data_IF_097073843171
#
_entry.id   IF_097073843171
#
_cell.length_a   1.000
_cell.length_b   1.000
_cell.length_c   1.000
_cell.angle_alpha   90.00
_cell.angle_beta   90.00
_cell.angle_gamma   90.00
#
_symmetry.space_group_name_H-M   'P 1'
#
loop_
_entity.id
_entity.type
_entity.pdbx_description
1 polymer ?
#
# COMPACT_ATOMS: atom_id res chain seq x y z
N UNK A 1 -4.20 -22.25 -15.23
CA UNK A 1 -3.81 -23.67 -14.85
C UNK A 1 -2.73 -24.28 -14.23
N UNK A 2 -1.48 -23.71 -15.31
CA UNK A 2 0.30 -24.54 -14.52
C UNK A 2 0.15 -23.94 -13.26
N UNK A 3 -0.01 -22.25 -13.05
CA UNK A 3 0.22 -21.80 -12.34
C UNK A 3 -0.36 -22.54 -10.84
N UNK A 4 -1.81 -22.07 -10.66
CA UNK A 4 -2.57 -23.23 -9.89
C UNK A 4 -2.62 -24.43 -9.39
N UNK A 5 -1.79 -25.43 -10.39
CA UNK A 5 -1.55 -26.76 -10.05
C UNK A 5 0.13 -26.94 -9.54
N UNK A 6 0.91 -25.63 -9.39
CA UNK A 6 1.72 -26.12 -8.91
C UNK A 6 3.24 -26.15 -10.00
N UNK A 7 2.65 -26.49 -11.08
CA UNK A 7 3.68 -26.81 -12.15
C UNK A 7 4.98 -25.64 -12.83
N UNK A 8 4.10 -24.47 -12.56
CA UNK A 8 5.02 -23.13 -13.23
C UNK A 8 4.51 -22.38 -12.34
N UNK A 9 5.41 -21.26 -11.37
CA UNK A 9 5.18 -20.40 -10.87
C UNK A 9 5.65 -19.12 -11.73
N UNK A 10 4.55 -17.91 -11.71
CA UNK A 10 4.52 -16.95 -12.78
C UNK A 10 4.81 -15.67 -12.23
N UNK A 11 5.63 -14.62 -12.16
CA UNK A 11 5.44 -13.58 -11.77
C UNK A 11 4.80 -12.52 -13.13
N UNK A 12 4.41 -11.30 -12.61
CA UNK A 12 3.63 -10.41 -13.62
C UNK A 12 4.04 -9.00 -13.22
N UNK A 13 4.18 -8.49 -14.29
CA UNK A 13 4.64 -7.19 -14.59
C UNK A 13 3.29 -6.14 -14.27
N UNK A 14 3.17 -5.22 -13.48
CA UNK A 14 2.09 -4.82 -13.29
C UNK A 14 2.00 -3.91 -14.25
N UNK A 15 3.03 -2.70 -15.07
CA UNK A 15 2.79 -1.56 -15.82
C UNK A 15 3.05 -2.17 -17.17
N UNK A 16 2.22 -1.96 -18.17
CA UNK A 16 2.03 -2.36 -19.01
C UNK A 16 3.24 -1.48 -20.35
N UNK A 17 3.28 -1.06 -21.67
CA UNK A 17 3.32 -0.50 -22.44
C UNK A 17 3.30 0.62 -22.65
N UNK A 18 1.99 0.90 -22.60
CA UNK A 18 1.49 1.93 -22.50
C UNK A 18 1.40 2.82 -21.36
N UNK A 19 2.69 2.21 -20.32
CA UNK A 19 2.43 3.01 -18.75
C UNK A 19 0.84 2.57 -17.89
N UNK A 20 0.50 2.22 -18.83
CA UNK A 20 -1.22 1.62 -17.52
C UNK A 20 -1.00 0.04 -16.99
N UNK A 21 -1.27 0.02 -15.82
CA UNK A 21 -1.53 -1.10 -14.95
C UNK A 21 -3.28 -1.19 -14.32
N UNK A 22 -3.37 -2.54 -14.06
CA UNK A 22 -4.56 -3.05 -13.00
C UNK A 22 -4.67 -3.43 -11.69
N UNK A 23 -3.50 -3.26 -11.51
CA UNK A 23 -3.21 -3.60 -9.85
C UNK A 23 -1.86 -3.26 -9.68
N UNK A 24 -1.76 -2.37 -8.31
CA UNK A 24 -0.31 -2.49 -7.76
C UNK A 24 -0.43 -3.28 -6.47
N UNK A 25 0.66 -3.33 -5.26
CA UNK A 25 1.22 -3.89 -4.35
C UNK A 25 1.98 -3.14 -3.35
N UNK A 26 1.81 -3.27 -2.54
CA UNK A 26 3.34 -3.13 -0.95
C UNK A 26 3.51 -4.10 -1.05
N UNK A 27 4.61 -4.66 -0.99
CA UNK A 27 5.66 -5.65 -0.02
C UNK A 27 6.29 -5.12 0.97
N UNK A 28 5.59 -5.92 1.67
CA UNK A 28 6.73 -6.11 2.86
C UNK A 28 6.70 -7.24 3.80
N UNK A 29 8.25 -7.31 3.49
CA UNK A 29 9.24 -8.55 3.83
C UNK A 29 9.43 -7.98 5.11
N UNK A 30 9.00 -9.10 5.98
CA UNK A 30 9.83 -9.21 7.83
C UNK A 30 11.05 -9.26 7.80
N UNK A 31 11.97 -9.41 6.89
CA UNK A 31 13.39 -8.79 6.78
C UNK A 31 13.87 -7.66 6.89
N UNK A 32 13.23 -6.71 7.02
CA UNK A 32 13.43 -5.18 6.66
C UNK A 32 12.64 -4.60 8.03
N UNK A 33 11.64 -5.24 8.92
CA UNK A 33 11.19 -4.85 9.87
C UNK A 33 11.49 -5.55 11.34
N UNK A 34 12.05 -5.06 12.22
CA UNK A 34 12.71 -5.71 13.25
C UNK A 34 10.84 -6.28 14.38
N UNK A 35 9.98 -5.74 14.09
CA UNK A 35 8.53 -6.12 14.98
C UNK A 35 7.37 -6.21 13.95
N UNK A 36 7.33 -7.17 12.81
CA UNK A 36 6.88 -7.52 11.60
C UNK A 36 5.61 -8.37 12.37
N UNK A 37 4.63 -7.56 12.30
CA UNK A 37 3.33 -8.55 12.75
C UNK A 37 1.78 -8.58 11.69
N UNK A 38 1.46 -9.30 10.93
CA UNK A 38 0.62 -9.14 10.47
C UNK A 38 -0.87 -8.76 10.75
N UNK A 39 -0.97 -8.84 12.32
CA UNK A 39 -2.23 -8.61 12.69
C UNK A 39 -2.47 -7.00 12.77
N UNK A 40 -0.93 -6.47 12.93
CA UNK A 40 -1.14 -4.74 13.02
C UNK A 40 -1.69 -4.06 11.58
N UNK A 41 -1.14 -4.44 10.47
CA UNK A 41 -1.87 -3.99 9.23
C UNK A 41 -2.86 -4.67 8.72
N UNK A 42 -3.31 -5.92 9.11
CA UNK A 42 -4.71 -5.74 9.13
C UNK A 42 -5.72 -5.10 9.88
N UNK A 43 -5.42 -5.44 10.85
CA UNK A 43 -6.33 -4.43 11.94
C UNK A 43 -6.37 -2.63 11.42
N UNK A 44 -5.22 -2.37 10.87
CA UNK A 44 -5.24 -0.98 10.08
C UNK A 44 -6.30 -0.82 9.02
N UNK A 45 -5.79 -2.07 7.89
CA UNK A 45 -7.04 -2.11 6.68
C UNK A 45 -8.57 -2.45 7.42
N UNK A 46 -8.76 -2.95 8.15
CA UNK A 46 -10.34 -3.13 9.09
C UNK A 46 -10.56 -1.80 9.49
N UNK A 47 -9.90 -0.84 10.07
CA UNK A 47 -10.31 0.02 11.26
C UNK A 47 -10.50 1.30 10.02
N UNK A 48 -9.64 1.53 8.92
CA UNK A 48 -9.89 2.53 7.80
C UNK A 48 -10.27 2.45 6.34
N UNK A 49 -10.99 0.84 6.58
CA UNK A 49 -11.62 0.48 5.84
C UNK A 49 -10.83 0.16 4.56
N UNK A 50 -9.23 0.40 4.35
CA UNK A 50 -8.76 0.14 3.01
C UNK A 50 -9.04 -0.66 1.98
N UNK A 51 -9.09 -0.37 0.99
CA UNK A 51 -9.14 -1.34 -0.36
C UNK A 51 -8.36 -1.63 -0.49
N UNK A 52 -7.39 -2.37 -0.01
CA UNK A 52 -6.47 -3.44 -0.17
C UNK A 52 -7.00 -4.85 0.30
N UNK A 53 -6.29 -5.62 -0.79
CA UNK A 53 -6.32 -7.19 -0.41
C UNK A 53 -5.27 -7.98 0.45
N UNK A 54 -5.06 -8.26 1.88
CA UNK A 54 -3.74 -8.38 2.23
C UNK A 54 -3.71 -10.05 1.81
N UNK A 55 -2.23 -10.47 1.09
CA UNK A 55 -1.96 -11.76 0.71
C UNK A 55 -0.40 -12.43 1.47
N UNK A 56 -0.62 -13.44 1.71
CA UNK A 56 0.76 -13.56 2.59
C UNK A 56 1.77 -14.34 1.92
N UNK A 57 2.66 -13.64 1.85
CA UNK A 57 4.17 -13.49 1.30
C UNK A 57 5.08 -15.07 1.50
N UNK A 58 5.76 -15.51 0.84
CA UNK A 58 6.09 -16.71 0.81
C UNK A 58 7.75 -17.08 1.62
N UNK A 59 7.86 -15.60 2.30
CA UNK A 59 8.73 -15.05 3.16
C UNK A 59 8.30 -15.06 4.80
N UNK A 60 6.67 -15.15 4.46
CA UNK A 60 6.24 -15.23 5.92
C UNK A 60 5.47 -13.16 6.36
N UNK A 61 5.95 -12.57 4.65
CA UNK A 61 5.27 -11.29 5.24
C UNK A 61 3.78 -10.98 4.27
N UNK A 62 3.70 -9.66 4.23
CA UNK A 62 2.73 -9.59 3.34
C UNK A 62 2.56 -8.72 1.93
N UNK A 63 1.93 -8.79 1.35
CA UNK A 63 1.96 -8.06 -0.02
C UNK A 63 0.13 -7.66 0.07
N UNK A 64 0.50 -6.20 0.24
CA UNK A 64 -1.03 -5.73 0.35
C UNK A 64 -1.42 -5.55 -1.02
N UNK A 65 -2.68 -5.80 -2.09
CA UNK A 65 -2.87 -5.70 -3.04
C UNK A 65 -3.72 -4.50 -3.60
N UNK A 66 -3.69 -3.61 -4.20
CA UNK A 66 -5.11 -2.94 -4.88
C UNK A 66 -5.30 -3.34 -6.30
N UNK A 67 -6.59 -3.51 -6.63
CA UNK A 67 -7.00 -3.84 -7.69
C UNK A 67 -7.65 -2.85 -8.58
N UNK A 68 -7.80 -2.72 -10.35
CA UNK A 68 -8.69 -1.76 -10.49
C UNK A 68 -9.66 -2.42 -11.38
N UNK A 69 -10.66 -1.43 -11.59
CA UNK A 69 -12.04 -1.87 -12.66
C UNK A 69 -11.35 -1.59 -13.50
N UNK A 70 -10.49 -0.82 -14.61
CA UNK A 70 -10.47 -0.55 -15.37
C UNK A 70 -8.69 -0.32 -15.48
N UNK A 71 -8.12 -0.40 -16.80
CA UNK A 71 -6.32 0.04 -16.63
C UNK A 71 -6.64 1.51 -16.67
N UNK A 72 -5.77 1.90 -15.43
CA UNK A 72 -5.34 3.16 -15.03
C UNK A 72 -4.26 3.45 -15.04
N UNK A 73 -2.88 4.89 -14.93
CA UNK A 73 -2.16 5.08 -14.90
C UNK A 73 -1.00 4.43 -14.18
N UNK A 74 0.07 3.54 -14.41
CA UNK A 74 0.48 3.29 -13.22
C UNK A 74 1.14 4.19 -12.22
N UNK A 75 1.42 5.77 -12.29
CA UNK A 75 1.52 6.02 -11.67
C UNK A 75 0.25 6.68 -10.56
N UNK A 76 -0.59 6.77 -11.12
CA UNK A 76 -1.81 7.07 -10.37
C UNK A 76 -2.10 6.13 -8.99
N UNK A 77 -1.63 4.46 -9.45
CA UNK A 77 -1.13 3.44 -8.67
C UNK A 77 -0.31 3.75 -7.61
N UNK A 78 0.57 3.94 -7.86
CA UNK A 78 2.18 4.83 -7.39
C UNK A 78 1.80 5.19 -5.95
N UNK A 79 0.84 6.37 -6.64
CA UNK A 79 1.00 7.67 -5.81
C UNK A 79 -0.38 7.34 -5.00
N UNK A 80 -0.75 6.73 -4.98
CA UNK A 80 -2.09 5.95 -3.51
C UNK A 80 -1.22 4.71 -3.09
N UNK A 81 -0.29 3.81 -3.59
CA UNK A 81 -0.13 3.12 -2.84
C UNK A 81 1.67 4.24 -1.71
N UNK A 82 2.35 4.90 -1.86
CA UNK A 82 3.25 5.78 -1.56
C UNK A 82 1.97 6.72 -0.25
N UNK A 83 0.49 6.83 -0.76
CA UNK A 83 0.28 7.36 0.54
C UNK A 83 -0.66 6.22 1.60
N UNK A 84 -0.64 4.96 1.49
CA UNK A 84 -0.82 4.24 2.02
C UNK A 84 0.46 3.43 2.88
N UNK A 85 1.78 3.58 2.50
CA UNK A 85 2.74 3.52 3.09
C UNK A 85 3.01 4.41 4.57
N UNK A 86 2.67 5.99 4.45
CA UNK A 86 2.41 6.70 5.43
C UNK A 86 1.02 6.41 6.34
N UNK A 87 -0.26 5.45 5.92
CA UNK A 87 -0.93 5.12 7.16
C UNK A 87 -0.51 3.76 7.55
N UNK A 88 -0.31 2.79 6.78
CA UNK A 88 0.33 2.36 7.75
C UNK A 88 1.91 2.07 8.60
N UNK A 89 2.11 3.15 8.38
CA UNK A 89 3.65 3.46 8.93
C UNK A 89 4.79 2.77 8.35
N UNK A 90 4.74 2.69 7.06
CA UNK A 90 6.20 2.02 6.75
C UNK A 90 7.16 3.00 5.98
N UNK A 91 8.54 2.95 6.07
CA UNK A 91 9.31 3.38 5.46
C UNK A 91 9.15 4.12 3.72
N UNK A 92 9.44 5.19 3.35
CA UNK A 92 9.03 5.26 1.64
C UNK A 92 10.13 4.14 1.22
N UNK A 93 11.25 4.21 1.64
CA UNK A 93 11.73 3.08 1.01
C UNK A 93 11.28 1.66 0.43
N UNK A 94 9.88 1.14 1.20
CA UNK A 94 9.15 0.26 1.29
C UNK A 94 8.70 -0.19 -0.31
N UNK A 95 9.58 -1.34 -0.39
CA UNK A 95 9.03 -2.00 -1.96
C UNK A 95 7.22 -1.78 -2.11
N UNK A 96 7.45 -1.18 -3.54
CA UNK A 96 5.73 -0.64 -4.31
C UNK A 96 6.16 -0.99 -5.59
N UNK A 97 4.82 -1.94 -5.77
CA UNK A 97 4.06 -2.63 -7.53
C UNK A 97 3.14 -1.94 -8.07
N UNK A 98 3.43 -0.55 -9.61
CA UNK A 98 4.70 -1.15 -9.68
C UNK A 98 5.69 -0.47 -9.80
N UNK A 99 6.92 -0.23 -9.85
CA UNK A 99 8.11 0.04 -9.48
C UNK A 99 8.71 0.48 -10.88
N UNK A 100 8.12 0.76 -12.03
CA UNK A 100 7.93 1.84 -12.80
C UNK A 100 7.12 2.31 -13.55
N UNK A 101 6.68 3.17 -14.11
CA UNK A 101 5.67 4.47 -14.45
C UNK A 101 5.33 3.98 -15.80
N UNK A 102 6.70 3.75 -16.63
CA UNK A 102 6.58 3.57 -17.80
C UNK A 102 7.89 2.88 -18.00
N UNK A 103 7.97 1.54 -19.22
CA UNK A 103 9.13 1.12 -20.16
C UNK A 103 9.58 1.93 -21.02
N UNK A 104 10.49 2.29 -20.50
CA UNK A 104 11.58 3.23 -21.53
C UNK A 104 12.22 1.84 -22.79
N UNK A 105 12.14 2.28 -23.95
CA UNK A 105 12.76 2.22 -24.82
C UNK A 105 14.10 2.40 -24.83
N UNK A 106 15.21 1.73 -24.12
CA UNK A 106 16.65 2.15 -23.92
C UNK A 106 17.17 1.40 -25.45
N UNK A 107 18.05 2.25 -26.31
CA UNK A 107 18.65 1.57 -27.87
C UNK A 107 17.66 0.30 -28.61
N UNK A 108 16.58 0.43 -28.52
CA UNK A 108 15.98 -0.51 -28.71
C UNK A 108 15.55 -1.81 -28.61
N UNK A 109 16.06 -1.91 -27.10
CA UNK A 109 15.77 -2.72 -26.26
C UNK A 109 15.29 -2.72 -25.40
N UNK A 110 13.72 -3.28 -25.30
CA UNK A 110 12.76 -3.37 -24.08
C UNK A 110 13.35 -3.20 -22.68
N UNK A 111 13.06 -2.14 -21.65
CA UNK A 111 13.08 -2.47 -20.07
C UNK A 111 12.21 -3.61 -20.01
N UNK A 112 12.52 -5.25 -19.44
CA UNK A 112 12.38 -5.78 -18.59
C UNK A 112 11.73 -5.07 -17.37
N UNK A 113 10.39 -4.51 -17.04
CA UNK A 113 10.08 -4.36 -15.73
C UNK A 113 10.18 -5.11 -14.54
N UNK A 114 10.01 -4.77 -13.47
CA UNK A 114 10.08 -5.77 -12.23
C UNK A 114 8.66 -6.24 -11.84
N UNK A 115 8.81 -7.59 -11.86
CA UNK A 115 7.28 -8.55 -11.63
C UNK A 115 7.57 -8.79 -10.01
N UNK A 116 5.98 -9.02 -10.09
CA UNK A 116 5.40 -9.46 -8.21
C UNK A 116 5.15 -11.33 -8.65
N UNK A 117 5.38 -11.91 -7.99
CA UNK A 117 4.76 -13.19 -8.20
C UNK A 117 3.18 -12.84 -8.30
N UNK A 118 2.26 -14.28 -9.14
CA UNK A 118 0.86 -13.92 -8.96
C UNK A 118 0.59 -14.74 -7.64
N UNK A 119 -0.14 -14.47 -6.56
CA UNK A 119 -0.95 -15.22 -5.74
C UNK A 119 -1.54 -16.97 -5.89
N UNK A 120 -1.81 -17.90 -5.19
CA UNK A 120 -2.11 -19.00 -5.37
C UNK A 120 -1.34 -19.95 -5.83
N UNK A 121 -0.06 -19.67 -5.93
CA UNK A 121 0.50 -21.16 -6.99
C UNK A 121 0.34 -22.55 -5.78
N UNK A 122 0.29 -23.21 -6.29
CA UNK A 122 -0.17 -24.35 -6.39
C UNK A 122 -1.31 -24.70 -4.96
N UNK A 123 -2.33 -23.25 -5.34
CA UNK A 123 -3.79 -23.25 -4.26
C UNK A 123 -3.43 -22.38 -3.39
N UNK A 124 -2.45 -23.35 -2.40
CA UNK A 124 -2.07 -22.93 -0.80
C UNK A 124 -1.02 -22.06 -0.79
N UNK A 125 0.46 -21.53 -1.72
CA UNK A 125 1.24 -20.54 -1.83
C UNK A 125 0.73 -19.32 -1.89
N UNK A 126 1.00 -18.54 -0.76
CA UNK A 126 1.12 -16.84 -1.50
C UNK A 126 -0.88 -16.79 -1.24
N UNK A 127 -1.71 -17.15 -0.51
CA UNK A 127 -3.36 -17.31 -0.07
C UNK A 127 -3.38 -15.48 0.31
N UNK A 128 -4.63 -15.05 -0.08
CA UNK A 128 -5.18 -14.15 0.44
C UNK A 128 -5.86 -14.23 2.05
N UNK A 129 -5.81 -13.53 2.95
CA UNK A 129 -6.60 -13.50 4.06
C UNK A 129 -7.27 -12.30 4.33
N UNK A 130 -8.25 -12.77 5.26
CA UNK A 130 -9.14 -11.47 5.97
C UNK A 130 -8.57 -10.70 6.31
N UNK A 131 -8.83 -9.37 7.27
CA UNK A 131 -8.76 -8.79 8.50
C UNK A 131 -8.52 -9.73 9.84
N UNK A 132 -9.30 -10.69 9.61
CA UNK A 132 -9.41 -11.57 10.73
C UNK A 132 -8.19 -12.93 10.86
N UNK A 133 -6.99 -12.61 9.65
CA UNK A 133 -6.05 -13.26 9.52
C UNK A 133 -6.51 -14.89 8.38
N UNK A 134 -7.63 -15.19 8.29
CA UNK A 134 -8.08 -16.27 8.10
C UNK A 134 -7.92 -16.20 6.46
N UNK A 135 -6.86 -17.68 6.12
CA UNK A 135 -7.26 -17.99 4.35
C UNK A 135 -8.37 -17.64 3.61
N UNK A 136 -8.22 -16.97 2.30
CA UNK A 136 -9.70 -16.97 1.53
C UNK A 136 -9.10 -18.04 0.35
N UNK A 137 -10.30 -19.11 -0.15
CA UNK A 137 -10.29 -19.89 -1.04
C UNK A 137 -10.01 -18.61 -2.35
N UNK A 138 -9.40 -19.40 -3.72
CA UNK A 138 -9.68 -19.08 -4.61
C UNK A 138 -10.58 -17.97 -5.42
N UNK A 139 -11.60 -18.90 -4.64
CA UNK A 139 -12.96 -18.62 -5.57
C UNK A 139 -13.51 -17.35 -4.83
N UNK A 140 -13.10 -17.39 -3.47
CA UNK A 140 -13.41 -15.93 -2.34
C UNK A 140 -12.42 -15.04 -2.62
N UNK A 141 -11.37 -15.02 -3.12
CA UNK A 141 -10.55 -13.98 -3.55
C UNK A 141 -11.11 -13.07 -4.66
N UNK A 142 -11.08 -13.57 -5.89
CA UNK A 142 -12.04 -13.59 -6.62
C UNK A 142 -13.31 -12.61 -6.77
N UNK A 143 -13.99 -12.97 -5.66
CA UNK A 143 -15.10 -12.12 -5.11
C UNK A 143 -14.96 -10.62 -4.74
N UNK A 144 -13.83 -10.97 -3.69
CA UNK A 144 -12.91 -9.95 -2.82
C UNK A 144 -12.68 -8.63 -4.01
N UNK A 145 -12.38 -9.05 -5.01
CA UNK A 145 -11.08 -8.67 -5.96
C UNK A 145 -12.33 -7.54 -6.75
N UNK A 146 -13.68 -8.36 -7.10
CA UNK A 146 -14.85 -7.92 -8.15
C UNK A 146 -15.04 -6.57 -7.42
N UNK A 147 -15.40 -6.76 -6.04
CA UNK A 147 -16.06 -6.08 -5.13
C UNK A 147 -15.19 -4.64 -4.73
N UNK A 148 -13.82 -5.04 -4.26
CA UNK A 148 -13.03 -4.32 -3.74
C UNK A 148 -12.57 -2.94 -5.17
N UNK A 149 -12.46 -3.46 -5.91
CA UNK A 149 -11.36 -2.86 -7.57
C UNK A 149 -11.85 -1.63 -7.34
N UNK A 150 -10.91 -0.71 -7.91
CA UNK A 150 -10.91 0.73 -7.70
C UNK A 150 -11.47 1.47 -9.18
N UNK A 151 -11.81 2.59 -8.81
CA UNK A 151 -11.77 3.37 -10.14
C UNK A 151 -10.71 4.12 -10.25
N UNK A 152 -10.36 5.11 -11.30
CA UNK A 152 -9.18 5.64 -11.36
C UNK A 152 -9.31 7.53 -10.65
N UNK A 153 -11.32 7.46 -10.32
CA UNK A 153 -11.97 8.41 -9.75
C UNK A 153 -11.59 8.14 -7.72
N UNK A 154 -12.25 6.61 -7.97
CA UNK A 154 -11.86 6.42 -6.53
C UNK A 154 -10.61 6.75 -5.84
N UNK A 155 -9.53 6.18 -6.25
CA UNK A 155 -8.11 6.06 -6.32
C UNK A 155 -7.32 7.37 -6.00
N UNK A 156 -7.62 8.31 -6.23
CA UNK A 156 -7.57 9.61 -6.22
C UNK A 156 -8.25 10.58 -5.34
N UNK A 157 -9.77 10.36 -5.20
CA UNK A 157 -10.05 11.29 -4.51
C UNK A 157 -10.00 10.24 -2.82
N UNK A 158 -9.59 8.89 -2.53
CA UNK A 158 -9.10 7.83 -1.40
C UNK A 158 -8.05 9.01 -0.87
N UNK A 159 -7.32 9.34 -1.10
CA UNK A 159 -6.00 10.07 -0.56
C UNK A 159 -6.72 11.19 -0.26
N UNK A 160 -7.53 12.14 -0.38
CA UNK A 160 -8.04 13.44 0.13
C UNK A 160 -9.20 12.88 1.19
N UNK A 161 -9.55 11.78 0.83
CA UNK A 161 -11.33 11.39 1.95
C UNK A 161 -10.30 11.12 3.13
N UNK A 162 -9.03 10.27 3.39
CA UNK A 162 -8.13 9.91 4.26
C UNK A 162 -7.73 10.76 4.85
N UNK A 163 -7.03 11.82 4.39
CA UNK A 163 -6.73 13.54 5.03
C UNK A 163 -8.05 13.65 5.64
N UNK A 164 -9.18 14.11 4.43
CA UNK A 164 -10.16 14.80 5.44
C UNK A 164 -10.72 13.87 6.85
N UNK A 165 -11.22 12.24 6.92
CA UNK A 165 -11.38 11.81 7.99
C UNK A 165 -9.92 12.06 9.55
N UNK A 166 -9.27 12.11 8.72
CA UNK A 166 -7.65 12.38 9.55
C UNK A 166 -7.59 13.82 10.61
N UNK A 167 -8.00 14.37 9.55
CA UNK A 167 -8.57 16.14 9.64
C UNK A 167 -9.37 15.87 11.09
N UNK A 168 -10.44 15.32 10.59
CA UNK A 168 -11.74 15.10 11.66
C UNK A 168 -11.49 14.52 12.76
N UNK A 169 -10.03 13.95 13.20
CA UNK A 169 -10.01 13.37 14.23
C UNK A 169 -8.81 14.02 14.69
N UNK A 170 -8.34 15.34 14.39
CA UNK A 170 -6.91 16.05 14.79
C UNK A 170 -7.63 16.26 16.40
N UNK A 171 -6.16 16.46 17.03
CA UNK A 171 -6.05 17.09 18.50
C UNK A 171 -6.22 18.51 18.20
N UNK A 172 -7.09 19.61 19.00
CA UNK A 172 -7.54 20.68 19.14
C UNK A 172 -6.13 21.31 18.85
N UNK A 173 -4.35 20.95 19.05
CA UNK A 173 -3.54 21.65 18.91
C UNK A 173 -3.24 21.87 17.80
N UNK A 174 -3.54 20.99 16.64
CA UNK A 174 -2.94 21.25 15.42
C UNK A 174 -4.02 21.75 14.26
N UNK A 175 -5.01 22.73 14.76
CA UNK A 175 -6.11 22.83 13.97
C UNK A 175 -6.52 23.65 12.94
N UNK A 176 -5.39 24.46 13.29
CA UNK A 176 -5.02 25.06 12.76
C UNK A 176 -3.18 25.42 11.54
N UNK A 177 -3.03 24.62 11.95
CA UNK A 177 -1.42 24.04 11.65
C UNK A 177 -1.70 23.33 10.50
N UNK A 178 -0.10 23.04 9.70
CA UNK A 178 -0.15 22.01 8.38
C UNK A 178 -0.94 20.59 8.82
N UNK A 179 -1.87 20.60 8.17
CA UNK A 179 -2.38 19.15 8.35
C UNK A 179 -1.52 17.81 8.19
N UNK A 180 -0.33 17.71 7.34
CA UNK A 180 0.83 16.79 8.18
C UNK A 180 1.12 16.68 9.39
N UNK A 181 1.05 17.61 9.79
CA UNK A 181 1.43 17.58 11.57
C UNK A 181 0.70 16.86 12.54
N UNK A 182 -0.56 17.09 12.17
CA UNK A 182 -1.51 16.57 12.89
C UNK A 182 -2.21 15.00 12.26
N UNK A 183 -1.42 14.74 11.43
CA UNK A 183 -1.66 13.22 10.88
C UNK A 183 -0.96 12.60 12.19
N UNK A 184 0.42 13.03 11.40
CA UNK A 184 2.04 12.22 12.21
C UNK A 184 1.56 12.45 13.34
N UNK A 185 1.38 13.23 14.30
CA UNK A 185 0.87 13.36 16.11
C UNK A 185 -0.08 12.02 16.49
N UNK A 186 -0.93 12.37 15.49
CA UNK A 186 -2.30 11.55 15.86
C UNK A 186 -2.50 10.09 15.81
N UNK A 187 -1.11 10.01 14.72
CA UNK A 187 -0.76 8.80 14.18
C UNK A 187 0.06 7.87 15.04
N UNK A 188 1.44 8.69 15.73
CA UNK A 188 2.32 8.19 16.68
C UNK A 188 1.56 8.08 17.83
N UNK A 189 0.73 8.89 18.82
CA UNK A 189 -0.25 8.38 19.47
C UNK A 189 -1.13 7.82 19.74
N UNK A 190 -1.81 7.49 18.86
CA UNK A 190 -2.89 6.05 18.57
C UNK A 190 -2.23 5.03 18.68
N UNK A 191 -0.70 4.97 17.86
CA UNK A 191 -0.57 3.57 17.69
C UNK A 191 0.94 3.66 18.80
N UNK A 192 0.84 4.38 19.89
CA UNK A 192 2.51 4.75 20.77
C UNK A 192 3.55 3.99 20.24
N UNK A 193 3.93 4.75 18.81
CA UNK A 193 4.90 4.67 18.04
C UNK A 193 5.68 5.82 18.43
N UNK A 194 7.06 5.46 17.78
CA UNK A 194 8.22 6.65 17.05
C UNK A 194 8.36 7.13 15.99
N UNK A 195 8.73 7.95 15.25
CA UNK A 195 9.51 8.68 14.43
C UNK A 195 10.73 7.88 14.12
N UNK A 196 10.67 7.03 12.94
CA UNK A 196 12.07 5.79 12.88
C UNK A 196 12.73 6.84 11.77
N UNK A 197 12.33 7.39 11.02
CA UNK A 197 12.46 8.16 9.83
C UNK A 197 12.13 9.98 9.63
N UNK A 198 13.29 10.49 9.20
CA UNK A 198 12.43 12.16 9.33
C UNK A 198 12.71 12.89 10.13
N UNK A 199 13.01 12.45 11.69
CA UNK A 199 12.72 13.27 12.53
C UNK A 199 12.63 14.09 12.65
N UNK A 200 14.01 14.78 12.14
CA UNK A 200 14.55 16.31 12.51
C UNK A 200 13.86 16.91 11.39
N UNK A 201 13.21 16.57 10.15
CA UNK A 201 12.25 17.34 9.06
C UNK A 201 11.14 17.62 9.96
N UNK A 202 10.78 16.45 10.57
CA UNK A 202 9.23 17.09 11.70
C UNK A 202 9.22 17.96 12.57
N UNK A 203 10.55 17.81 13.52
CA UNK A 203 10.77 18.64 14.59
C UNK A 203 10.91 20.05 13.94
N UNK A 204 11.50 20.35 12.83
CA UNK A 204 11.67 21.53 11.92
C UNK A 204 10.11 22.27 11.92
N UNK A 205 9.36 21.27 11.08
CA UNK A 205 8.32 22.02 10.68
C UNK A 205 7.21 22.37 11.85
N UNK A 206 7.64 21.24 13.13
CA UNK A 206 6.70 21.43 14.22
C UNK A 206 7.03 22.35 15.02
N UNK A 207 8.47 23.05 15.13
CA UNK A 207 8.96 24.10 15.70
C UNK A 207 8.83 25.64 14.47
N UNK A 208 9.13 25.61 13.14
CA UNK A 208 8.16 26.90 12.48
C UNK A 208 6.47 26.78 12.48
N UNK A 209 5.76 25.61 13.09
CA UNK A 209 4.47 25.53 13.08
C UNK A 209 4.05 26.60 14.59
N UNK A 210 4.74 25.84 15.61
CA UNK A 210 4.82 26.53 17.33
C UNK A 210 5.06 27.45 17.32
N UNK A 211 6.24 28.51 16.55
CA UNK A 211 6.54 29.89 16.58
C UNK A 211 5.68 30.51 15.89
N UNK A 212 5.11 30.64 15.07
CA UNK A 212 3.79 30.64 14.03
C UNK A 212 2.50 31.46 14.77
N UNK A 213 2.05 30.08 15.71
CA UNK A 213 1.20 30.17 16.68
C UNK A 213 1.05 30.65 17.70
N UNK A 214 2.05 30.67 18.65
CA UNK A 214 2.37 31.58 20.16
C UNK A 214 3.45 32.73 19.92
#
# INVERSE_FOLDING_TARGET
VAHLNGKKSIGIQPCDDDGLAIFGAIDIDPKNYTDFKPEKYLKIIEEKELPVIPIKSKSGGLHLYVFTKERVKASDIREFLEKLLFIFGLPAKTEIYPKQTSLETTEGKRSSGNFINIPYYNKNDRVAVDTSNNELKFETFMKVIELNAQTAKTLNNFGATLIQKALEGESPEFKDGPPCLGIICGGLEKNNTKLDDERDRFLYNYMVFAKKKY
#
